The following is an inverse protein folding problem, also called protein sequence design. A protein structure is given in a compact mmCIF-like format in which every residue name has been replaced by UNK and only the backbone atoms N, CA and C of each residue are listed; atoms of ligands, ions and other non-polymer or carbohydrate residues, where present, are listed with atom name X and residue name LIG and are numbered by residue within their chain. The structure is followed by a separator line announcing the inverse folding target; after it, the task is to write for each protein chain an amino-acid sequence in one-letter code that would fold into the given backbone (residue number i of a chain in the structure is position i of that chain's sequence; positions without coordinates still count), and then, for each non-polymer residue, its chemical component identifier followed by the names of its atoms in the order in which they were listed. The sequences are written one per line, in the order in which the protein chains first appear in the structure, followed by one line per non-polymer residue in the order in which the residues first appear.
data_IF_604869072674
#
_entry.id   IF_604869072674
#
_cell.length_a   1.000
_cell.length_b   1.000
_cell.length_c   1.000
_cell.angle_alpha   90.00
_cell.angle_beta   90.00
_cell.angle_gamma   90.00
#
_symmetry.space_group_name_H-M   'P 1'
#
loop_
_entity.id
_entity.type
_entity.pdbx_description
1 polymer ?
#
# COMPACT_ATOMS: atom_id res chain seq x y z
N UNK A 1 6.10 -42.06 21.70
CA UNK A 1 6.57 -43.03 19.95
C UNK A 1 5.88 -41.32 19.16
N UNK A 2 6.24 -40.51 19.06
CA UNK A 2 7.27 -39.94 18.20
C UNK A 2 6.19 -39.95 16.83
N UNK A 3 6.09 -38.51 16.22
CA UNK A 3 6.87 -37.27 15.63
C UNK A 3 6.46 -35.97 16.00
N UNK A 4 7.09 -35.13 16.21
CA UNK A 4 6.81 -33.17 16.44
C UNK A 4 6.64 -32.75 14.62
N UNK A 5 5.98 -32.49 13.82
CA UNK A 5 6.10 -31.39 12.79
C UNK A 5 6.36 -30.12 12.98
N UNK A 6 7.32 -29.86 12.89
CA UNK A 6 8.05 -28.47 12.84
C UNK A 6 7.43 -27.63 11.77
N UNK A 7 6.36 -27.16 12.24
CA UNK A 7 6.05 -26.50 11.03
C UNK A 7 6.72 -25.04 10.73
N UNK A 8 8.00 -24.64 9.90
CA UNK A 8 9.02 -24.09 9.95
C UNK A 8 7.92 -22.54 9.32
N UNK A 9 8.41 -21.39 10.42
CA UNK A 9 8.35 -20.02 10.27
C UNK A 9 8.48 -19.70 8.80
N UNK A 10 7.46 -18.85 7.82
CA UNK A 10 7.58 -18.57 6.64
C UNK A 10 8.77 -17.18 6.87
N UNK A 11 9.65 -18.02 6.65
CA UNK A 11 11.37 -16.99 5.88
C UNK A 11 10.34 -16.18 5.07
N UNK A 12 10.90 -14.90 5.54
CA UNK A 12 10.04 -13.91 4.68
C UNK A 12 11.03 -14.15 3.45
N UNK A 13 10.42 -13.75 2.25
CA UNK A 13 10.95 -13.38 1.06
C UNK A 13 12.03 -12.13 0.99
N UNK A 14 13.55 -12.52 1.07
CA UNK A 14 14.49 -11.12 0.94
C UNK A 14 14.38 -10.07 0.32
N UNK A 15 14.06 -10.36 -1.08
CA UNK A 15 13.51 -9.61 -1.68
C UNK A 15 12.82 -8.56 -0.92
N UNK A 16 11.58 -8.70 -0.50
CA UNK A 16 10.54 -7.87 0.22
C UNK A 16 11.32 -6.93 1.07
N UNK A 17 12.10 -7.60 2.04
CA UNK A 17 12.71 -6.99 3.27
C UNK A 17 14.05 -5.91 2.56
N UNK A 18 14.54 -6.32 1.53
CA UNK A 18 15.24 -5.09 1.15
C UNK A 18 14.52 -3.89 0.72
N UNK A 19 13.32 -4.08 -0.29
CA UNK A 19 12.28 -2.84 -0.43
C UNK A 19 11.93 -2.11 0.56
N UNK A 20 11.40 -2.98 1.66
CA UNK A 20 10.95 -2.38 3.16
C UNK A 20 12.15 -1.37 3.58
N UNK A 21 13.38 -2.03 3.56
CA UNK A 21 14.32 -0.62 4.29
C UNK A 21 14.45 0.23 3.51
N UNK A 22 14.56 -0.23 2.06
CA UNK A 22 15.55 1.15 1.03
C UNK A 22 13.85 2.03 1.00
N UNK A 23 12.65 1.89 1.35
CA UNK A 23 11.57 2.94 1.75
C UNK A 23 12.01 3.26 2.91
N UNK A 24 11.78 2.77 3.93
CA UNK A 24 12.33 3.17 5.57
C UNK A 24 13.11 4.23 5.64
N UNK A 25 14.41 4.25 4.77
CA UNK A 25 15.56 5.03 4.85
C UNK A 25 15.15 6.18 4.00
N UNK A 26 14.53 5.97 2.97
CA UNK A 26 14.09 7.30 2.23
C UNK A 26 12.71 8.10 2.84
N UNK A 27 12.20 7.43 3.56
CA UNK A 27 11.11 8.53 4.47
C UNK A 27 11.75 9.10 5.30
N UNK A 28 12.50 8.52 5.78
CA UNK A 28 13.07 9.25 7.05
C UNK A 28 14.05 10.62 6.66
N UNK A 29 14.88 10.35 5.65
CA UNK A 29 15.69 11.18 4.80
C UNK A 29 14.57 12.49 4.49
N UNK A 30 13.27 11.79 3.56
CA UNK A 30 12.58 13.00 3.15
C UNK A 30 11.45 13.58 4.70
N UNK A 31 10.81 13.14 5.43
CA UNK A 31 10.54 13.69 6.65
C UNK A 31 10.86 13.26 7.87
N UNK A 32 11.79 14.17 8.25
CA UNK A 32 13.14 13.69 9.73
C UNK A 32 12.22 14.09 10.60
N UNK A 33 11.05 15.19 10.32
CA UNK A 33 10.37 15.14 12.01
C UNK A 33 9.15 14.43 12.27
N UNK A 34 8.94 13.37 11.11
CA UNK A 34 7.72 12.58 11.72
C UNK A 34 8.29 11.67 12.18
N UNK A 35 7.10 11.30 13.80
CA UNK A 35 7.73 10.46 14.74
C UNK A 35 6.59 9.16 14.30
N UNK A 36 7.13 7.91 13.35
CA UNK A 36 5.86 7.16 12.67
C UNK A 36 5.57 6.25 13.92
N UNK A 37 6.12 6.31 15.08
CA UNK A 37 5.21 5.39 15.81
C UNK A 37 3.65 5.80 15.93
N UNK A 38 4.18 7.25 16.18
CA UNK A 38 2.94 8.47 16.71
C UNK A 38 2.05 8.34 15.35
N UNK A 39 2.19 8.70 14.65
CA UNK A 39 1.89 9.12 13.42
C UNK A 39 2.68 8.37 12.02
N UNK A 40 2.01 7.08 11.53
CA UNK A 40 2.70 6.19 10.91
C UNK A 40 2.40 6.79 9.39
N UNK A 41 3.11 7.10 8.30
CA UNK A 41 3.05 7.47 7.33
C UNK A 41 2.53 6.64 6.34
N UNK A 42 1.61 6.82 5.30
CA UNK A 42 1.03 5.94 4.39
C UNK A 42 1.90 5.46 3.20
N UNK A 43 2.25 4.33 3.22
CA UNK A 43 2.99 2.92 2.47
C UNK A 43 2.47 2.34 1.60
N UNK A 44 1.43 1.82 1.31
CA UNK A 44 0.30 1.56 0.43
C UNK A 44 -0.96 1.90 0.33
N UNK A 45 -1.90 1.34 -0.12
CA UNK A 45 -3.35 1.33 -0.48
C UNK A 45 -3.88 0.47 0.40
N UNK A 46 -4.92 0.50 1.26
CA UNK A 46 -5.64 0.39 2.49
C UNK A 46 -6.75 -1.14 2.08
N UNK A 47 -6.42 -2.41 2.07
CA UNK A 47 -7.51 -3.48 1.26
C UNK A 47 -8.50 -3.54 2.30
N UNK A 48 -9.01 -2.74 3.50
CA UNK A 48 -9.76 -2.26 4.11
C UNK A 48 -10.46 -1.24 3.80
N UNK A 49 -9.88 -0.53 3.76
CA UNK A 49 -11.08 1.01 3.16
C UNK A 49 -10.53 1.47 1.84
N UNK A 50 -11.22 0.63 1.45
CA UNK A 50 -11.85 0.55 -0.17
C UNK A 50 -13.28 0.07 -0.91
N UNK A 51 -13.60 0.60 -2.07
CA UNK A 51 -14.79 0.45 -2.86
C UNK A 51 -14.85 -1.90 -2.88
N UNK A 52 -15.91 -1.98 -2.95
CA UNK A 52 -15.82 -3.33 -3.30
C UNK A 52 -15.58 -3.61 -5.06
N UNK A 53 -15.34 -3.07 -5.60
CA UNK A 53 -15.06 -2.75 -7.08
C UNK A 53 -13.61 -2.53 -7.18
N UNK A 54 -12.53 -2.05 -6.24
CA UNK A 54 -11.09 -2.20 -5.91
C UNK A 54 -10.20 -2.99 -5.63
N UNK A 55 -9.87 -3.74 -6.91
CA UNK A 55 -8.61 -5.00 -6.31
C UNK A 55 -7.11 -4.67 -6.24
N UNK A 56 -6.56 -5.01 -5.59
CA UNK A 56 -4.98 -4.43 -4.94
C UNK A 56 -4.47 -5.81 -4.90
N UNK A 57 -3.23 -5.68 -5.19
CA UNK A 57 -2.00 -6.25 -5.88
C UNK A 57 -0.05 -5.64 -5.77
N UNK A 58 0.64 -6.35 -5.73
CA UNK A 58 1.99 -6.02 -5.58
C UNK A 58 2.37 -5.23 -4.50
N UNK A 59 1.76 -5.74 -2.80
CA UNK A 59 1.82 -5.68 -2.10
C UNK A 59 1.01 -4.14 -1.52
N UNK A 60 -0.25 -3.96 -2.06
CA UNK A 60 -1.12 -3.10 -2.12
C UNK A 60 -0.88 -2.18 -2.66
N UNK A 61 0.29 -1.66 -3.33
CA UNK A 61 0.62 -0.68 -4.06
C UNK A 61 -0.40 -0.52 -5.34
N UNK A 62 -0.36 -1.63 -6.39
CA UNK A 62 -1.05 -1.63 -7.76
C UNK A 62 -2.81 -1.92 -7.49
N UNK A 63 -3.62 -1.11 -8.06
CA UNK A 63 -4.78 -0.80 -7.87
C UNK A 63 -5.23 -1.47 -9.17
N UNK A 64 -6.84 -1.93 -9.14
CA UNK A 64 -7.33 -2.79 -10.42
C UNK A 64 -8.57 -2.60 -10.14
N UNK A 65 -9.32 -1.82 -11.24
CA UNK A 65 -10.38 -1.16 -11.38
C UNK A 65 -11.73 -2.56 -11.67
N UNK A 66 -12.50 -3.31 -10.80
CA UNK A 66 -13.13 -4.03 -11.41
C UNK A 66 -14.59 -4.56 -11.24
N UNK A 67 -15.15 -2.92 -11.58
CA UNK A 67 -16.60 -3.04 -11.12
C UNK A 67 -17.04 -2.78 -12.11
N UNK A 68 -18.50 -3.17 -13.06
CA UNK A 68 -19.09 -2.70 -13.86
C UNK A 68 -18.84 -1.55 -15.22
N UNK A 69 -18.43 -0.61 -14.39
CA UNK A 69 -18.10 1.09 -15.20
C UNK A 69 -19.16 1.41 -16.23
N UNK A 70 -20.50 1.17 -15.99
CA UNK A 70 -21.08 1.60 -17.15
C UNK A 70 -21.63 3.35 -17.18
N UNK A 71 -21.80 4.40 -15.74
CA UNK A 71 -21.72 5.39 -15.61
C UNK A 71 -20.86 5.56 -14.25
N UNK A 72 -20.73 7.21 -13.95
CA UNK A 72 -20.14 7.41 -12.47
C UNK A 72 -20.94 6.92 -11.35
N UNK A 73 -21.87 6.50 -11.27
CA UNK A 73 -22.54 5.88 -10.42
C UNK A 73 -21.37 4.46 -10.00
N UNK A 74 -20.92 3.99 -11.32
CA UNK A 74 -19.91 3.10 -10.75
C UNK A 74 -18.19 3.12 -9.84
N UNK A 75 -18.29 4.70 -10.17
CA UNK A 75 -17.15 5.06 -9.49
C UNK A 75 -16.14 4.66 -8.33
N UNK A 76 -15.32 4.11 -8.09
CA UNK A 76 -14.95 3.20 -7.00
C UNK A 76 -13.06 3.93 -6.65
N UNK A 77 -12.98 4.43 -4.88
CA UNK A 77 -12.01 4.43 -4.50
C UNK A 77 -11.62 3.78 -3.39
N UNK A 78 -10.14 4.06 -3.65
CA UNK A 78 -9.57 3.24 -1.98
C UNK A 78 -8.50 4.72 -1.58
N UNK A 79 -8.49 4.73 0.03
CA UNK A 79 -7.26 5.37 0.52
C UNK A 79 -6.65 4.90 0.93
N UNK A 80 -5.18 5.88 1.43
CA UNK A 80 -3.93 4.86 1.82
C UNK A 80 -4.30 4.17 3.05
N UNK A 81 -3.17 3.87 3.92
CA UNK A 81 -2.91 2.67 5.30
C UNK A 81 -3.54 3.84 6.26
N UNK A 82 -2.69 5.31 5.94
CA UNK A 82 -2.72 6.24 7.04
C UNK A 82 -2.91 7.59 6.43
N UNK A 83 -3.40 8.67 7.41
CA UNK A 83 -3.03 9.69 6.89
C UNK A 83 -2.07 10.63 6.47
N UNK A 84 -1.65 11.54 5.92
CA UNK A 84 -0.74 12.41 6.04
C UNK A 84 -0.20 13.26 7.56
N UNK A 85 0.53 13.04 8.03
CA UNK A 85 1.11 13.23 9.51
C UNK A 85 1.48 14.96 8.62
N UNK A 86 1.08 15.77 10.27
CA UNK A 86 1.61 16.98 9.97
C UNK A 86 2.65 17.35 9.70
N UNK A 87 3.57 16.86 10.62
CA UNK A 87 5.42 17.01 10.67
C UNK A 87 5.76 16.63 9.52
N UNK A 88 5.05 16.12 8.19
CA UNK A 88 5.81 16.33 7.34
C UNK A 88 5.89 17.80 6.65
N UNK A 89 5.59 18.95 6.69
CA UNK A 89 5.32 19.79 6.36
C UNK A 89 5.23 19.95 5.02
N UNK A 90 5.69 19.09 4.12
CA UNK A 90 5.53 19.14 2.60
C UNK A 90 5.43 17.51 2.36
N UNK A 91 4.37 16.71 1.61
CA UNK A 91 3.87 15.17 1.56
C UNK A 91 4.06 15.24 -0.51
N UNK A 92 5.07 14.17 -0.62
CA UNK A 92 5.04 14.18 -1.64
C UNK A 92 4.84 12.52 -2.34
N UNK A 93 3.96 12.31 -3.15
CA UNK A 93 3.50 11.01 -3.84
C UNK A 93 3.53 10.88 -4.98
N UNK A 94 3.31 9.86 -5.84
CA UNK A 94 2.87 9.83 -7.58
C UNK A 94 2.06 8.61 -7.95
N UNK A 95 1.57 9.24 -9.20
CA UNK A 95 0.58 7.29 -9.66
C UNK A 95 1.04 7.52 -11.16
N UNK A 96 1.38 5.97 -11.16
CA UNK A 96 1.41 5.79 -12.59
C UNK A 96 0.40 5.02 -13.30
N UNK A 97 -0.71 5.79 -14.42
CA UNK A 97 -1.31 5.64 -14.50
C UNK A 97 -0.23 4.03 -15.87
N UNK A 98 -1.13 2.37 -15.62
CA UNK A 98 -0.31 1.61 -15.83
C UNK A 98 -1.58 1.29 -16.97
N UNK A 99 -2.60 1.53 -17.15
CA UNK A 99 -3.73 1.31 -18.00
C UNK A 99 -4.71 2.32 -18.02
N UNK A 100 -5.35 2.84 -18.72
CA UNK A 100 -6.52 3.85 -19.06
C UNK A 100 -7.97 2.72 -18.93
N UNK A 101 -7.74 1.43 -18.82
CA UNK A 101 -8.72 0.26 -19.48
C UNK A 101 -9.82 0.64 -20.46
N UNK A 102 -10.73 0.47 -20.55
CA UNK A 102 -11.72 0.20 -21.96
C UNK A 102 -12.21 1.58 -22.24
N UNK A 103 -12.79 2.65 -20.90
CA UNK A 103 -13.67 3.77 -21.09
C UNK A 103 -12.90 4.70 -20.77
N UNK A 104 -11.69 4.91 -20.38
CA UNK A 104 -10.44 5.93 -20.32
C UNK A 104 -11.28 6.89 -18.70
#
# INVERSE_FOLDING_TARGET
MAELGAGGLPVGDPALNYQEHELTERLKRLYPAVNEEESPLPRSWSPKDKYSYIGLSQNNLRVHYKGHGKNHKDAASVRATHPIPAACGIYYFEVKIVSKGRDG
#
